data_IF_740894026464
#
_entry.id   IF_740894026464
#
_cell.length_a   1.000
_cell.length_b   1.000
_cell.length_c   1.000
_cell.angle_alpha   90.00
_cell.angle_beta   90.00
_cell.angle_gamma   90.00
#
_symmetry.space_group_name_H-M   'P 1'
#
loop_
_entity.id
_entity.type
_entity.pdbx_description
1 polymer ?
#
# COMPACT_ATOMS: atom_id res chain seq x y z
N UNK A 1 13.39 -18.39 13.07
CA UNK A 1 13.25 -17.11 12.97
C UNK A 1 11.83 -16.92 12.00
N UNK A 2 10.91 -16.48 13.11
CA UNK A 2 9.72 -15.79 12.04
C UNK A 2 9.90 -15.17 11.07
N UNK A 3 9.18 -15.64 9.60
CA UNK A 3 9.26 -14.71 9.15
C UNK A 3 8.28 -13.73 8.64
N UNK A 4 8.64 -12.96 9.57
CA UNK A 4 7.83 -11.45 9.62
C UNK A 4 7.50 -11.29 8.56
N UNK A 5 5.93 -11.03 8.13
CA UNK A 5 5.80 -10.23 6.93
C UNK A 5 4.83 -8.89 7.08
N UNK A 6 4.75 -7.88 6.99
CA UNK A 6 4.71 -6.43 7.37
C UNK A 6 2.96 -6.85 6.61
N UNK A 7 2.50 -6.36 7.73
CA UNK A 7 0.85 -6.05 7.57
C UNK A 7 0.52 -4.82 8.26
N UNK A 8 -0.16 -4.08 6.97
CA UNK A 8 -0.67 -2.42 7.23
C UNK A 8 -2.32 -2.63 6.95
N UNK A 9 -3.00 -2.78 7.93
CA UNK A 9 -4.67 -2.68 7.54
C UNK A 9 -4.78 -1.53 7.23
N UNK A 10 -6.19 -1.25 7.16
CA UNK A 10 -6.84 -0.32 5.76
C UNK A 10 -8.10 -0.19 6.18
N UNK A 11 -8.85 0.57 6.98
CA UNK A 11 -10.29 0.30 7.59
C UNK A 11 -11.03 1.39 6.88
N UNK A 12 -11.69 1.10 5.22
CA UNK A 12 -12.45 2.17 5.02
C UNK A 12 -13.56 1.87 4.61
N UNK A 13 -14.39 3.20 4.90
CA UNK A 13 -15.80 3.49 5.33
C UNK A 13 -16.02 2.20 6.63
N UNK A 14 -14.99 1.78 7.22
CA UNK A 14 -16.08 1.00 8.39
C UNK A 14 -14.83 1.24 10.04
N UNK A 15 -16.13 1.20 11.24
CA UNK A 15 -15.11 1.80 11.96
C UNK A 15 -14.02 0.55 12.45
N UNK A 16 -12.86 0.59 12.59
CA UNK A 16 -11.98 -0.97 13.16
C UNK A 16 -12.61 -1.77 14.62
N UNK A 17 -13.32 -0.65 15.51
CA UNK A 17 -13.74 -1.51 16.59
C UNK A 17 -14.85 -2.45 16.12
N UNK A 18 -15.82 -2.40 15.09
CA UNK A 18 -16.78 -2.94 14.55
C UNK A 18 -16.11 -4.33 14.03
N UNK A 19 -14.83 -4.43 13.32
CA UNK A 19 -14.16 -5.48 13.01
C UNK A 19 -13.77 -6.13 13.93
N UNK A 20 -13.02 -5.52 14.98
CA UNK A 20 -12.57 -5.81 16.48
C UNK A 20 -12.93 -6.37 17.22
N UNK A 21 -14.41 -6.63 17.29
CA UNK A 21 -15.39 -6.82 17.68
C UNK A 21 -16.81 -7.81 17.03
N UNK A 22 -16.43 -8.10 16.01
CA UNK A 22 -17.43 -8.46 15.05
C UNK A 22 -19.10 -7.57 15.56
N UNK A 23 -19.33 -6.33 15.29
CA UNK A 23 -20.49 -5.87 14.93
C UNK A 23 -20.70 -5.23 14.02
N UNK A 24 -22.40 -5.03 13.85
CA UNK A 24 -23.12 -4.65 12.68
C UNK A 24 -23.32 -5.75 11.46
N UNK A 25 -22.52 -5.65 10.46
CA UNK A 25 -22.84 -6.71 9.08
C UNK A 25 -22.08 -7.50 9.65
N UNK A 26 -20.86 -7.47 10.49
CA UNK A 26 -20.00 -8.90 10.65
C UNK A 26 -20.71 -9.82 11.43
N UNK A 27 -21.47 -9.07 12.39
CA UNK A 27 -22.15 -10.07 13.03
C UNK A 27 -22.68 -11.00 12.72
N UNK A 28 -23.89 -10.59 11.97
CA UNK A 28 -24.88 -10.80 11.18
C UNK A 28 -24.49 -11.51 10.09
N UNK A 29 -23.14 -11.44 9.33
CA UNK A 29 -22.53 -12.51 8.37
C UNK A 29 -21.98 -13.51 9.08
N UNK A 30 -21.34 -13.67 10.40
CA UNK A 30 -21.00 -14.46 11.32
C UNK A 30 -21.89 -15.80 11.37
N UNK A 31 -23.58 -15.16 11.77
CA UNK A 31 -24.26 -15.91 12.64
C UNK A 31 -24.90 -16.83 11.56
N UNK A 32 -24.97 -15.80 10.22
CA UNK A 32 -25.58 -16.62 9.16
C UNK A 32 -25.42 -18.15 8.91
N UNK A 33 -23.51 -17.01 8.61
CA UNK A 33 -22.56 -18.41 8.52
C UNK A 33 -22.40 -19.79 9.86
N UNK A 34 -22.76 -19.59 11.17
CA UNK A 34 -22.71 -20.28 12.12
C UNK A 34 -24.06 -21.42 12.20
N UNK A 35 -25.06 -20.61 11.71
CA UNK A 35 -26.55 -21.28 12.05
C UNK A 35 -26.29 -22.18 10.18
N UNK A 36 -25.82 -21.81 9.32
CA UNK A 36 -25.83 -23.10 7.95
C UNK A 36 -24.70 -24.13 8.06
N UNK A 37 -23.68 -23.63 9.09
CA UNK A 37 -22.79 -24.93 9.03
C UNK A 37 -22.43 -25.37 10.65
N UNK A 38 -23.81 -25.45 11.84
CA UNK A 38 -23.32 -25.47 12.86
C UNK A 38 -23.64 -26.91 13.13
N UNK A 39 -23.55 -27.83 12.29
CA UNK A 39 -23.26 -29.43 12.42
C UNK A 39 -22.06 -29.86 11.41
N UNK A 40 -21.14 -28.62 10.94
CA UNK A 40 -20.02 -29.49 10.95
C UNK A 40 -18.96 -28.92 11.14
N UNK A 41 -18.11 -29.87 12.24
CA UNK A 41 -17.11 -28.90 13.26
C UNK A 41 -15.89 -28.59 12.59
N UNK A 42 -15.31 -28.51 10.98
CA UNK A 42 -14.43 -27.95 9.87
C UNK A 42 -15.11 -26.85 9.95
N UNK A 43 -16.01 -26.49 9.92
CA UNK A 43 -16.72 -25.05 9.57
C UNK A 43 -16.48 -24.27 10.96
N UNK A 44 -17.47 -24.19 11.99
CA UNK A 44 -16.92 -24.01 13.02
C UNK A 44 -15.57 -23.37 13.79
N UNK A 45 -14.71 -24.59 13.70
CA UNK A 45 -13.41 -24.50 13.96
C UNK A 45 -12.43 -23.43 12.89
N UNK A 46 -13.22 -23.11 11.76
CA UNK A 46 -13.12 -21.63 10.74
C UNK A 46 -13.45 -20.80 10.94
N UNK A 47 -14.54 -20.92 11.73
CA UNK A 47 -15.30 -19.76 11.98
C UNK A 47 -14.40 -19.06 13.14
N UNK A 48 -14.62 -19.76 14.20
CA UNK A 48 -13.46 -19.48 15.49
C UNK A 48 -12.19 -18.90 14.96
N UNK A 49 -11.48 -19.61 13.75
CA UNK A 49 -9.87 -19.31 13.40
C UNK A 49 -10.36 -17.09 12.88
N UNK A 50 -11.75 -17.80 11.96
CA UNK A 50 -11.89 -16.19 11.71
C UNK A 50 -11.93 -15.06 12.19
N UNK A 51 -12.72 -15.41 13.56
CA UNK A 51 -13.53 -14.42 14.78
C UNK A 51 -11.81 -13.78 14.97
N UNK A 52 -11.41 -14.74 15.19
CA UNK A 52 -9.88 -14.66 16.10
C UNK A 52 -8.68 -13.75 15.19
N UNK A 53 -8.49 -14.32 13.55
CA UNK A 53 -8.07 -13.44 12.55
C UNK A 53 -8.36 -11.95 12.48
N UNK A 54 -9.80 -11.75 12.47
CA UNK A 54 -10.57 -10.39 12.64
C UNK A 54 -10.00 -9.22 13.69
N UNK A 55 -10.33 -9.96 15.03
CA UNK A 55 -9.56 -9.39 15.69
C UNK A 55 -8.18 -9.10 16.08
N UNK A 56 -7.11 -9.90 15.81
CA UNK A 56 -6.05 -9.45 15.08
C UNK A 56 -5.52 -8.59 14.38
N UNK A 57 -6.30 -9.13 13.31
CA UNK A 57 -6.17 -7.74 12.40
C UNK A 57 -6.75 -6.43 12.73
N UNK A 58 -7.02 -6.38 13.57
CA UNK A 58 -8.21 -4.86 13.69
C UNK A 58 -7.27 -4.18 15.38
N UNK A 59 -6.87 -5.16 15.74
CA UNK A 59 -5.59 -4.42 16.64
C UNK A 59 -4.39 -4.12 16.06
N UNK A 60 -4.10 -4.26 14.72
CA UNK A 60 -2.91 -3.85 14.04
C UNK A 60 -3.27 -2.36 14.01
N UNK A 61 -1.70 -1.54 14.31
CA UNK A 61 -1.81 0.09 13.89
C UNK A 61 -2.01 -0.17 12.30
N UNK A 62 -3.10 1.19 11.57
CA UNK A 62 -3.34 0.96 10.66
C UNK A 62 -4.09 2.20 10.15
N UNK A 63 -4.77 2.44 8.62
CA UNK A 63 -5.01 3.55 8.56
C UNK A 63 -6.67 3.72 8.57
N UNK A 64 -7.51 4.35 8.87
CA UNK A 64 -8.91 4.47 8.98
C UNK A 64 -9.29 6.24 8.35
N UNK A 65 -10.80 5.29 7.07
CA UNK A 65 -11.08 6.38 6.64
C UNK A 65 -12.82 6.12 6.72
N UNK A 66 -13.10 7.46 6.40
CA UNK A 66 -15.18 7.67 6.77
C UNK A 66 -15.35 8.66 6.24
N UNK A 67 -16.21 8.50 5.18
CA UNK A 67 -16.70 9.40 4.36
C UNK A 67 -17.44 10.43 5.38
N UNK A 68 -17.52 11.61 5.64
CA UNK A 68 -18.40 12.70 5.86
C UNK A 68 -18.17 13.07 7.70
N UNK A 69 -16.40 12.40 8.23
CA UNK A 69 -15.83 13.18 9.11
C UNK A 69 -15.34 14.73 8.74
N UNK A 70 -15.20 15.21 9.54
CA UNK A 70 -14.92 17.11 9.69
C UNK A 70 -13.49 17.25 9.46
N UNK A 71 -12.72 15.62 9.03
CA UNK A 71 -11.66 15.81 8.27
C UNK A 71 -11.46 15.86 7.14
N UNK A 72 -10.97 17.08 6.12
CA UNK A 72 -11.40 17.47 4.78
C UNK A 72 -10.58 17.02 4.10
N UNK A 73 -9.59 15.34 4.53
CA UNK A 73 -9.07 14.21 3.90
C UNK A 73 -10.08 13.89 2.46
N UNK A 74 -9.44 13.73 1.37
CA UNK A 74 -10.13 13.20 0.48
C UNK A 74 -9.48 12.06 0.36
N UNK A 75 -9.79 10.85 0.05
CA UNK A 75 -9.34 9.46 -0.11
C UNK A 75 -7.76 9.98 -1.45
N UNK A 76 -7.71 10.41 -1.99
CA UNK A 76 -6.35 10.89 -3.07
C UNK A 76 -5.35 11.01 -1.65
N UNK A 77 -5.46 11.56 -0.42
CA UNK A 77 -4.70 12.04 0.67
C UNK A 77 -4.36 10.63 1.05
N UNK A 78 -4.89 9.55 1.96
CA UNK A 78 -4.84 8.58 2.28
C UNK A 78 -4.06 7.75 1.35
N UNK A 79 -4.61 7.43 0.32
CA UNK A 79 -3.76 6.42 -0.94
C UNK A 79 -2.26 7.11 -0.97
N UNK A 80 -2.10 8.77 -0.94
CA UNK A 80 -0.61 9.12 -1.09
C UNK A 80 0.31 8.11 0.03
N UNK A 81 -0.22 8.96 1.44
CA UNK A 81 0.03 8.34 2.48
C UNK A 81 0.45 6.72 2.65
N UNK A 82 -0.23 6.20 1.99
CA UNK A 82 -0.09 4.20 2.09
C UNK A 82 0.94 4.30 1.20
N UNK A 83 1.18 4.93 -0.13
CA UNK A 83 2.42 4.27 -1.04
C UNK A 83 2.96 4.91 -0.62
N UNK A 84 3.39 6.12 -0.18
CA UNK A 84 4.74 7.04 0.62
C UNK A 84 5.02 5.67 1.68
N UNK A 85 4.67 5.30 2.74
CA UNK A 85 5.26 4.57 3.58
C UNK A 85 5.08 3.00 2.86
N UNK A 86 4.78 2.17 2.29
CA UNK A 86 4.32 1.21 1.54
C UNK A 86 5.94 1.14 0.46
N UNK A 87 6.09 2.25 -0.04
CA UNK A 87 7.87 2.54 -0.64
C UNK A 87 8.57 2.62 0.09
N UNK A 88 8.59 2.91 1.18
CA UNK A 88 9.81 3.25 1.99
C UNK A 88 10.08 2.23 2.92
N UNK A 89 8.98 1.06 2.73
CA UNK A 89 8.92 -0.16 3.31
C UNK A 89 9.79 -0.87 2.97
N UNK A 90 9.27 -1.24 1.35
CA UNK A 90 10.01 -1.90 0.57
C UNK A 90 11.45 -1.97 0.08
N UNK A 91 11.93 -0.75 0.40
CA UNK A 91 13.43 -0.44 0.55
C UNK A 91 13.69 -0.69 -1.01
N UNK A 92 13.24 0.54 -2.34
CA UNK A 92 13.76 0.60 -3.54
C UNK A 92 15.18 1.11 -2.69
N UNK A 93 16.15 -0.08 -3.25
CA UNK A 93 17.93 0.53 -2.94
C UNK A 93 17.69 1.25 -4.12
N UNK A 94 18.27 2.90 -4.19
CA UNK A 94 18.51 3.59 -5.15
C UNK A 94 19.56 2.31 -5.92
N UNK A 95 19.40 2.13 -7.15
CA UNK A 95 20.51 1.98 -8.49
C UNK A 95 21.96 1.72 -7.60
N UNK A 96 22.64 1.67 -7.45
CA UNK A 96 23.71 2.07 -6.70
C UNK A 96 25.11 3.21 -7.65
N UNK A 97 24.54 4.30 -7.42
CA UNK A 97 25.02 5.42 -8.31
C UNK A 97 26.58 5.41 -7.61
N UNK A 98 28.07 5.12 -8.17
CA UNK A 98 29.37 4.98 -8.48
C UNK A 98 29.35 6.44 -7.23
N UNK A 99 29.92 6.15 -6.66
CA UNK A 99 30.57 7.58 -5.46
C UNK A 99 31.12 8.60 -6.25
N UNK A 100 31.92 8.55 -7.24
CA UNK A 100 32.45 9.63 -7.76
C UNK A 100 32.26 9.80 -9.33
N UNK A 101 30.78 9.82 -10.05
CA UNK A 101 30.84 9.51 -11.35
C UNK A 101 32.23 10.84 -12.30
N UNK A 102 32.82 10.40 -12.74
CA UNK A 102 33.78 11.78 -13.41
C UNK A 102 32.76 11.85 -14.85
N UNK A 103 32.53 13.24 -15.46
CA UNK A 103 32.35 13.39 -16.44
C UNK A 103 30.64 13.54 -17.19
N UNK A 104 29.34 13.48 -15.93
CA UNK A 104 28.36 13.66 -15.83
C UNK A 104 27.59 14.58 -15.94
N UNK A 105 28.48 15.65 -15.74
CA UNK A 105 28.03 16.95 -15.85
C UNK A 105 27.80 17.61 -16.87
N UNK A 106 28.83 17.14 -18.18
CA UNK A 106 27.99 17.49 -19.24
C UNK A 106 27.53 17.07 -19.66
N UNK A 107 26.91 15.61 -19.65
CA UNK A 107 25.86 14.48 -20.30
C UNK A 107 24.56 15.14 -19.18
N UNK A 108 24.33 15.49 -18.59
CA UNK A 108 23.24 16.03 -17.70
C UNK A 108 22.82 17.22 -18.13
N UNK A 109 23.75 18.05 -18.70
CA UNK A 109 23.30 19.51 -18.96
C UNK A 109 22.95 19.45 -20.53
N UNK A 110 23.45 18.51 -21.27
CA UNK A 110 22.97 17.85 -22.46
C UNK A 110 21.30 17.35 -22.42
N UNK A 111 21.52 16.34 -21.83
CA UNK A 111 20.31 15.96 -21.81
C UNK A 111 18.73 16.48 -21.18
N UNK A 112 19.36 17.57 -20.26
CA UNK A 112 18.53 18.94 -19.79
C UNK A 112 18.50 20.07 -20.67
N UNK A 113 18.84 20.26 -21.87
CA UNK A 113 18.89 21.37 -23.11
C UNK A 113 17.98 20.32 -23.53
N UNK A 114 18.27 19.09 -24.31
CA UNK A 114 17.27 18.33 -24.77
C UNK A 114 15.83 18.36 -24.51
N UNK A 115 15.78 17.95 -23.10
CA UNK A 115 14.30 18.47 -22.41
C UNK A 115 13.41 19.89 -22.78
N UNK A 116 14.66 20.54 -22.24
CA UNK A 116 14.17 22.12 -22.19
C UNK A 116 13.62 22.57 -24.06
N UNK A 117 14.04 22.00 -24.92
CA UNK A 117 14.28 22.34 -26.16
C UNK A 117 12.96 21.58 -26.49
N UNK A 118 12.58 20.66 -26.24
CA UNK A 118 11.47 20.09 -26.39
C UNK A 118 10.15 20.58 -25.94
N UNK A 119 9.90 21.22 -24.74
CA UNK A 119 9.26 21.80 -24.36
C UNK A 119 7.79 22.91 -24.68
N UNK A 120 7.57 22.91 -25.96
CA UNK A 120 6.62 22.96 -26.84
C UNK A 120 5.03 22.16 -26.51
N UNK A 121 4.82 21.87 -25.47
CA UNK A 121 4.00 21.12 -25.42
C UNK A 121 3.35 19.67 -26.12
N UNK A 122 4.40 19.09 -27.03
CA UNK A 122 4.90 17.82 -27.66
C UNK A 122 5.51 16.47 -26.69
N UNK A 123 4.94 15.26 -26.61
CA UNK A 123 5.73 14.18 -26.20
C UNK A 123 6.85 13.48 -26.75
N UNK A 124 7.94 14.02 -25.75
CA UNK A 124 9.39 14.19 -26.52
C UNK A 124 9.76 12.37 -25.85
N UNK A 125 10.10 12.20 -26.99
CA UNK A 125 11.12 10.88 -26.56
C UNK A 125 12.41 10.56 -26.63
N UNK A 126 13.53 10.45 -25.64
CA UNK A 126 14.48 10.68 -25.56
C UNK A 126 15.46 9.44 -25.66
N UNK A 127 16.30 8.68 -26.60
CA UNK A 127 17.02 7.77 -26.67
C UNK A 127 18.05 7.70 -25.91
N UNK A 128 18.86 6.96 -24.60
CA UNK A 128 20.32 6.86 -24.37
C UNK A 128 20.96 5.77 -24.93
N UNK A 129 21.78 6.21 -25.46
CA UNK A 129 23.11 4.91 -26.15
C UNK A 129 24.23 4.79 -25.49
N UNK A 130 25.01 4.23 -25.45
CA UNK A 130 25.90 3.67 -25.43
C UNK A 130 26.66 2.61 -25.51
N UNK A 131 27.95 2.64 -25.23
CA UNK A 131 28.92 1.11 -25.20
C UNK A 131 28.47 0.73 -24.05
N UNK A 132 28.78 -0.75 -23.59
CA UNK A 132 27.82 -1.22 -22.43
C UNK A 132 29.00 -0.78 -21.25
N UNK A 133 28.80 -0.23 -20.11
CA UNK A 133 29.52 0.60 -18.99
C UNK A 133 29.60 1.81 -18.87
N UNK A 134 28.78 2.70 -19.92
CA UNK A 134 28.71 3.98 -20.60
C UNK A 134 27.55 4.40 -20.00
#
# INVERSE_FOLDING_TARGET
MEKGRLVLPVFYCVDPSDVRHQKGSYSEALAEYEKKFQNNEKSMNKLYRWKRALNQAANISGYHFSIGSDMNEYEHTLIGKIVKVVSNKINRAPLQVVHYPVGLESRVSNVNSLLNEACNDEVCMIGIHGTGGI
#
